data_IF_640406203529
#
_entry.id   IF_640406203529
#
_cell.length_a   1.000
_cell.length_b   1.000
_cell.length_c   1.000
_cell.angle_alpha   90.00
_cell.angle_beta   90.00
_cell.angle_gamma   90.00
#
_symmetry.space_group_name_H-M   'P 1'
#
loop_
_entity.id
_entity.type
_entity.pdbx_description
1 polymer ?
#
# COMPACT_ATOMS: atom_id res chain seq x y z
N UNK A 1 -33.28 -21.29 -2.97
CA UNK A 1 -31.78 -21.07 -2.77
C UNK A 1 -31.42 -20.33 -3.70
N UNK A 2 -31.26 -18.64 -2.97
CA UNK A 2 -30.32 -18.05 -3.98
C UNK A 2 -29.12 -18.30 -3.85
N UNK A 3 -28.36 -18.57 -5.17
CA UNK A 3 -26.56 -18.93 -5.39
C UNK A 3 -26.21 -17.14 -5.52
N UNK A 4 -25.38 -17.07 -4.36
CA UNK A 4 -24.33 -15.62 -4.49
C UNK A 4 -24.53 -15.55 -5.60
N UNK A 5 -24.24 -13.96 -5.71
CA UNK A 5 -23.10 -13.23 -6.70
C UNK A 5 -21.96 -13.88 -6.78
N UNK A 6 -21.19 -14.55 -8.17
CA UNK A 6 -19.86 -14.48 -7.99
C UNK A 6 -19.10 -13.64 -7.86
N UNK A 7 -19.51 -12.34 -7.62
CA UNK A 7 -18.57 -11.13 -7.32
C UNK A 7 -18.49 -11.86 -5.72
N UNK A 8 -19.10 -11.94 -4.54
CA UNK A 8 -18.94 -12.36 -3.32
C UNK A 8 -18.31 -13.31 -3.22
N UNK A 9 -18.18 -14.36 -4.19
CA UNK A 9 -17.44 -15.97 -3.70
C UNK A 9 -15.94 -15.29 -4.09
N UNK A 10 -15.43 -14.63 -4.87
CA UNK A 10 -14.41 -14.38 -5.83
C UNK A 10 -13.90 -12.83 -4.52
N UNK A 11 -14.80 -12.48 -4.05
CA UNK A 11 -14.40 -11.66 -2.64
C UNK A 11 -13.63 -12.11 -1.06
N UNK A 12 -14.60 -13.40 -0.65
CA UNK A 12 -14.57 -14.15 0.06
C UNK A 12 -13.04 -14.73 -0.30
N UNK A 13 -12.79 -15.22 -1.45
CA UNK A 13 -11.62 -15.96 -1.94
C UNK A 13 -10.15 -15.45 -1.51
N UNK A 14 -10.67 -14.28 -1.25
CA UNK A 14 -8.92 -13.20 -0.89
C UNK A 14 -8.56 -12.49 0.01
N UNK A 15 -9.76 -12.85 1.13
CA UNK A 15 -9.32 -12.37 2.42
C UNK A 15 -8.30 -13.41 3.28
N UNK A 16 -7.32 -12.33 3.94
CA UNK A 16 -6.48 -13.05 4.87
C UNK A 16 -6.76 -13.33 6.07
N UNK A 17 -7.10 -11.94 6.66
CA UNK A 17 -8.00 -11.75 7.76
C UNK A 17 -8.96 -10.64 7.48
N UNK A 18 -9.93 -10.45 9.34
CA UNK A 18 -10.55 -9.36 9.20
C UNK A 18 -9.79 -8.10 8.85
N UNK A 19 -10.13 -7.13 8.08
CA UNK A 19 -10.02 -5.61 7.35
C UNK A 19 -7.83 -5.91 6.75
N UNK A 20 -7.97 -7.27 5.80
CA UNK A 20 -7.26 -7.76 4.93
C UNK A 20 -7.60 -8.42 3.80
N UNK A 21 -7.36 -8.10 2.76
CA UNK A 21 -7.55 -8.82 1.04
C UNK A 21 -5.79 -8.77 0.83
N UNK A 22 -5.74 -9.85 -0.31
CA UNK A 22 -4.56 -10.62 -0.70
C UNK A 22 -4.98 -11.18 -2.12
N UNK A 23 -4.43 -10.30 -3.23
CA UNK A 23 -4.95 -10.65 -4.51
C UNK A 23 -3.59 -10.69 -5.44
N UNK A 24 -3.19 -12.43 -5.61
CA UNK A 24 -1.80 -12.39 -6.18
C UNK A 24 -2.23 -12.53 -7.68
N UNK A 25 -1.14 -12.07 -8.25
CA UNK A 25 -0.46 -11.45 -9.61
C UNK A 25 -2.14 -10.40 -10.06
N UNK A 26 -2.50 -9.75 -9.37
CA UNK A 26 -3.34 -8.33 -9.25
C UNK A 26 -3.22 -7.61 -10.89
N UNK A 27 -1.55 -7.60 -11.12
CA UNK A 27 -1.21 -7.33 -12.36
C UNK A 27 -0.69 -8.65 -13.44
N UNK A 28 -0.91 -8.42 -14.66
CA UNK A 28 -0.65 -9.33 -15.68
C UNK A 28 0.99 -9.59 -16.03
N UNK A 29 1.51 -10.56 -16.22
CA UNK A 29 3.00 -10.90 -16.72
C UNK A 29 3.20 -10.22 -18.29
N UNK A 30 2.48 -9.58 -18.88
CA UNK A 30 2.15 -9.63 -20.27
C UNK A 30 3.46 -8.83 -20.76
N UNK A 31 4.90 -9.89 -20.76
CA UNK A 31 5.84 -9.46 -20.99
C UNK A 31 6.50 -8.60 -22.47
N UNK A 32 5.31 -7.65 -22.94
CA UNK A 32 5.71 -7.11 -24.57
C UNK A 32 5.12 -5.32 -24.06
N UNK A 33 6.63 -5.10 -23.92
CA UNK A 33 7.15 -3.80 -24.57
C UNK A 33 6.17 -2.31 -23.71
N UNK A 34 5.85 -2.32 -22.94
CA UNK A 34 4.98 -1.00 -22.02
C UNK A 34 4.86 -0.57 -20.73
N UNK A 35 5.80 -1.77 -20.13
CA UNK A 35 6.10 -1.27 -18.87
C UNK A 35 7.51 0.06 -18.48
N UNK A 36 7.89 0.28 -19.45
CA UNK A 36 8.60 1.12 -20.04
C UNK A 36 8.15 2.66 -19.34
N UNK A 37 7.23 2.97 -18.84
CA UNK A 37 6.98 4.04 -17.92
C UNK A 37 7.13 4.37 -16.42
N UNK A 38 7.09 2.77 -15.84
CA UNK A 38 7.21 2.37 -14.42
C UNK A 38 8.76 2.55 -13.96
N UNK A 39 9.57 1.90 -15.27
CA UNK A 39 10.64 1.70 -15.54
C UNK A 39 11.69 3.22 -15.79
N UNK A 40 11.17 3.54 -16.38
CA UNK A 40 11.85 5.09 -17.35
C UNK A 40 11.36 6.37 -15.75
N UNK A 41 10.43 5.94 -15.15
CA UNK A 41 10.44 6.98 -13.48
C UNK A 41 11.41 6.56 -12.62
N UNK A 42 12.23 5.31 -12.97
CA UNK A 42 13.27 4.74 -11.89
C UNK A 42 14.13 5.55 -11.42
N UNK A 43 14.41 6.84 -12.34
CA UNK A 43 15.45 8.11 -12.25
C UNK A 43 15.22 9.22 -11.66
N UNK A 44 14.02 9.53 -10.93
CA UNK A 44 13.76 10.61 -10.26
C UNK A 44 14.31 10.54 -8.52
N UNK A 45 15.62 10.94 -8.57
CA UNK A 45 16.18 10.87 -7.11
C UNK A 45 15.69 11.79 -6.09
N UNK A 46 14.94 12.25 -5.20
CA UNK A 46 15.42 13.39 -4.31
C UNK A 46 16.41 13.81 -3.86
N UNK A 47 16.78 14.73 -3.38
CA UNK A 47 18.06 15.37 -3.00
C UNK A 47 18.49 14.59 -1.96
N UNK A 48 18.09 13.74 -1.22
CA UNK A 48 18.31 12.74 -0.10
C UNK A 48 18.03 10.99 -0.63
N UNK A 49 18.78 10.92 -2.05
CA UNK A 49 19.07 9.97 -2.44
C UNK A 49 17.76 8.78 -3.18
N UNK A 50 16.56 8.95 -2.23
CA UNK A 50 15.27 8.42 -2.16
C UNK A 50 14.29 8.32 -3.57
N UNK A 51 13.65 7.57 -3.86
CA UNK A 51 13.01 7.50 -5.14
C UNK A 51 11.69 7.63 -4.94
N UNK A 52 10.78 8.63 -4.62
CA UNK A 52 9.57 8.71 -3.74
C UNK A 52 9.12 9.79 -4.68
N UNK A 53 7.80 9.50 -5.36
CA UNK A 53 7.44 10.27 -6.43
C UNK A 53 5.54 10.25 -5.33
N UNK A 54 4.87 11.24 -6.02
CA UNK A 54 3.53 11.34 -5.84
C UNK A 54 3.10 11.33 -6.68
N UNK A 55 1.70 11.35 -6.93
CA UNK A 55 0.71 11.33 -8.13
C UNK A 55 -0.72 11.40 -7.39
N UNK A 56 -0.82 12.36 -8.32
CA UNK A 56 -2.93 12.90 -7.97
C UNK A 56 -3.18 14.12 -6.66
N UNK A 57 -2.15 14.95 -6.47
CA UNK A 57 -1.73 15.84 -5.96
C UNK A 57 -0.96 16.04 -4.53
N UNK A 58 -0.71 17.90 -4.46
CA UNK A 58 -0.10 17.61 -2.79
C UNK A 58 -1.12 17.65 -1.63
N UNK A 59 -1.17 17.38 -1.06
CA UNK A 59 -1.69 17.47 0.17
C UNK A 59 -1.13 18.57 1.06
N UNK A 60 -1.71 19.04 1.88
CA UNK A 60 -2.04 20.44 2.43
C UNK A 60 -1.22 19.88 4.06
N UNK A 61 -0.82 20.93 4.69
CA UNK A 61 -0.54 20.10 6.56
C UNK A 61 -2.03 20.18 6.89
N UNK A 62 -2.99 20.71 6.27
CA UNK A 62 -4.55 20.75 7.15
C UNK A 62 -5.38 19.66 6.52
N UNK A 63 -4.41 19.03 5.64
CA UNK A 63 -5.01 17.06 5.41
C UNK A 63 -6.34 17.53 4.26
N UNK A 64 -5.86 18.96 3.12
CA UNK A 64 -6.42 18.73 1.79
C UNK A 64 -6.08 18.85 0.78
N UNK A 65 -6.06 17.70 -0.27
CA UNK A 65 -5.56 17.57 -1.39
C UNK A 65 -5.56 18.37 -2.17
N UNK A 66 -4.85 18.98 -3.09
CA UNK A 66 -5.48 19.59 -4.67
C UNK A 66 -5.06 19.07 -5.43
N UNK A 67 -6.00 18.75 -5.59
CA UNK A 67 -6.60 17.06 -6.68
C UNK A 67 -5.45 17.50 -8.12
N UNK A 68 -4.75 16.62 -9.00
CA UNK A 68 -4.56 16.70 -10.20
C UNK A 68 -4.78 15.31 -10.53
N UNK A 69 -4.89 15.22 -12.25
CA UNK A 69 -5.36 14.11 -12.82
C UNK A 69 -4.04 13.06 -12.60
N UNK A 70 -4.61 11.63 -12.18
CA UNK A 70 -3.48 10.51 -12.25
C UNK A 70 -2.98 10.45 -13.82
N UNK A 71 -1.79 9.81 -13.79
CA UNK A 71 -1.40 9.92 -14.79
C UNK A 71 -1.88 8.78 -15.53
N UNK A 72 -1.98 8.62 -16.94
CA UNK A 72 -1.63 7.44 -17.36
C UNK A 72 -1.06 5.97 -17.17
N UNK A 73 -0.16 6.03 -16.92
CA UNK A 73 0.21 4.74 -16.80
C UNK A 73 -0.49 3.98 -15.25
N UNK A 74 -0.89 4.59 -14.23
CA UNK A 74 -1.46 4.21 -13.18
C UNK A 74 -3.11 3.94 -13.99
N UNK A 75 -3.93 4.75 -14.74
CA UNK A 75 -5.16 4.88 -15.57
C UNK A 75 -5.40 3.89 -16.55
N UNK A 76 -4.29 3.94 -17.33
CA UNK A 76 -4.58 3.12 -18.69
C UNK A 76 -4.32 1.52 -19.02
N UNK A 77 -2.99 1.59 -18.54
CA UNK A 77 -2.38 -0.08 -18.69
C UNK A 77 -1.16 -0.60 -18.15
N UNK A 78 -1.37 -1.53 -16.98
CA UNK A 78 -2.85 -1.78 -16.40
C UNK A 78 -3.69 -0.36 -15.77
N UNK A 79 -4.98 -0.34 -16.00
CA UNK A 79 -5.54 0.45 -15.50
C UNK A 79 -5.69 -0.36 -13.96
N UNK A 80 -4.63 0.34 -13.40
CA UNK A 80 -4.70 0.14 -11.92
C UNK A 80 -5.86 0.67 -11.02
N UNK A 81 -6.24 1.67 -11.11
CA UNK A 81 -7.66 2.54 -10.15
C UNK A 81 -8.75 1.78 -10.52
N UNK A 82 -9.39 1.51 -11.20
CA UNK A 82 -10.58 0.91 -11.80
C UNK A 82 -10.62 -0.86 -11.35
N UNK A 83 -9.35 -1.25 -11.63
CA UNK A 83 -9.20 -2.49 -10.62
C UNK A 83 -9.36 -2.45 -8.99
N UNK A 84 -8.65 -1.39 -8.61
CA UNK A 84 -8.80 -1.38 -7.02
C UNK A 84 -10.32 -1.14 -6.93
N UNK A 85 -10.81 -0.14 -7.43
CA UNK A 85 -12.46 0.46 -7.33
C UNK A 85 -13.25 -1.32 -7.51
N UNK A 86 -12.61 -2.45 -8.79
CA UNK A 86 -13.31 -3.39 -8.70
C UNK A 86 -13.47 -4.64 -7.18
N UNK A 87 -12.49 -3.83 -6.15
CA UNK A 87 -12.38 -4.74 -4.74
C UNK A 87 -13.48 -4.32 -4.01
N UNK A 88 -14.20 -3.17 -4.40
CA UNK A 88 -15.09 -2.72 -3.68
C UNK A 88 -15.12 -2.15 -2.39
N UNK A 89 -13.21 -2.41 -1.81
CA UNK A 89 -12.78 -1.87 -0.86
C UNK A 89 -12.88 -0.38 -0.18
N UNK A 90 -13.17 0.66 -2.08
CA UNK A 90 -13.34 2.04 -1.35
C UNK A 90 -14.72 2.61 -1.65
N UNK A 91 -15.66 1.76 -1.57
CA UNK A 91 -16.97 2.01 -1.72
C UNK A 91 -17.79 3.09 -0.96
N UNK A 92 -16.79 3.18 0.03
CA UNK A 92 -17.61 4.12 1.58
C UNK A 92 -16.86 5.43 1.42
N UNK A 93 -15.86 5.33 0.78
CA UNK A 93 -14.86 6.72 0.44
C UNK A 93 -15.65 7.41 0.01
N UNK A 94 -14.94 8.77 0.41
CA UNK A 94 -15.64 9.58 -0.71
C UNK A 94 -15.68 9.62 -2.41
N UNK A 95 -14.59 9.27 -2.58
CA UNK A 95 -14.32 9.03 -4.15
C UNK A 95 -14.53 8.01 -4.87
N UNK A 96 -15.03 7.25 -4.01
CA UNK A 96 -15.26 5.43 -4.35
C UNK A 96 -13.89 4.73 -5.00
N UNK A 97 -12.55 5.45 -4.70
CA UNK A 97 -11.16 4.98 -5.46
C UNK A 97 -10.18 5.79 -5.04
N UNK A 98 -9.40 5.16 -5.29
CA UNK A 98 -7.96 6.29 -5.05
C UNK A 98 -7.62 7.20 -5.62
N UNK A 99 -7.39 8.39 -4.75
CA UNK A 99 -7.40 9.78 -5.76
C UNK A 99 -5.36 10.12 -5.37
N UNK A 100 -4.90 9.56 -4.41
CA UNK A 100 -3.85 10.20 -3.87
C UNK A 100 -2.73 8.75 -4.19
N UNK A 101 -1.63 8.83 -4.95
CA UNK A 101 -0.58 7.43 -4.75
C UNK A 101 0.44 7.75 -5.02
N UNK A 102 1.35 7.04 -4.27
CA UNK A 102 2.70 7.07 -3.70
C UNK A 102 3.12 5.72 -4.78
N UNK A 103 4.27 6.60 -5.38
CA UNK A 103 5.48 5.00 -5.83
C UNK A 103 6.49 5.04 -4.29
N UNK A 104 6.89 4.52 -3.73
CA UNK A 104 7.36 4.81 -2.73
C UNK A 104 8.73 3.32 -2.35
N UNK A 105 9.49 3.36 -2.03
CA UNK A 105 10.19 3.00 -0.97
C UNK A 105 9.36 3.22 0.55
N UNK A 106 9.41 2.36 1.70
CA UNK A 106 8.25 2.43 2.64
C UNK A 106 8.03 3.93 2.97
N UNK A 107 6.84 4.20 3.41
CA UNK A 107 6.84 5.10 4.06
C UNK A 107 5.22 5.24 5.19
N UNK A 108 5.44 5.64 6.56
CA UNK A 108 4.33 5.50 7.49
C UNK A 108 3.18 6.18 6.73
N UNK A 109 1.66 5.97 7.25
CA UNK A 109 0.55 6.98 6.91
C UNK A 109 -0.12 7.83 8.06
N UNK A 110 -0.02 9.01 7.26
CA UNK A 110 -0.74 10.31 8.52
C UNK A 110 -2.15 9.61 8.58
N UNK A 111 -2.83 10.77 9.58
CA UNK A 111 -4.18 10.14 9.73
C UNK A 111 -5.49 10.90 8.77
N UNK A 112 -4.53 11.31 7.57
CA UNK A 112 -5.85 12.26 6.45
C UNK A 112 -6.48 11.49 5.20
N UNK A 113 -6.40 9.89 5.21
CA UNK A 113 -6.64 8.85 4.66
C UNK A 113 -7.87 8.59 4.84
N UNK A 114 -8.90 8.05 3.97
CA UNK A 114 -10.33 7.26 3.90
C UNK A 114 -9.73 5.89 5.16
N UNK A 115 -9.94 4.84 5.61
CA UNK A 115 -9.10 3.90 6.47
C UNK A 115 -9.30 2.54 5.50
N UNK A 116 -8.62 2.55 4.17
CA UNK A 116 -8.46 2.16 3.42
C UNK A 116 -6.84 2.10 2.75
N UNK A 117 -5.84 1.30 2.50
CA UNK A 117 -4.87 1.71 1.99
C UNK A 117 -4.53 0.74 0.59
N UNK A 118 -4.28 0.51 -0.30
CA UNK A 118 -4.31 -0.81 -1.37
C UNK A 118 -2.75 -0.23 -1.84
N UNK A 119 -1.44 -1.56 -1.48
CA UNK A 119 -0.44 -1.38 -2.09
C UNK A 119 0.00 -2.08 -3.17
N UNK A 120 0.29 -1.91 -4.03
CA UNK A 120 0.63 -2.90 -5.12
C UNK A 120 2.75 -3.42 -4.93
N UNK A 121 2.74 -4.60 -5.04
CA UNK A 121 4.59 -4.92 -5.03
C UNK A 121 4.49 -5.01 -6.62
N UNK A 122 6.20 -4.41 -6.79
CA UNK A 122 6.58 -4.39 -8.13
C UNK A 122 8.11 -4.86 -7.96
N UNK A 123 8.98 -5.47 -9.36
CA UNK A 123 10.26 -5.44 -8.83
C UNK A 123 10.25 -6.89 -8.48
N UNK A 124 9.97 -6.85 -6.95
CA UNK A 124 10.51 -8.34 -6.04
C UNK A 124 9.72 -8.35 -5.13
N UNK A 125 9.47 -9.81 -4.11
CA UNK A 125 9.06 -10.04 -3.36
C UNK A 125 9.41 -9.39 -1.98
N UNK A 126 8.44 -9.15 -1.33
CA UNK A 126 8.97 -9.04 0.47
C UNK A 126 7.81 -9.19 1.22
N UNK A 127 8.78 -9.52 2.39
CA UNK A 127 7.31 -9.50 3.98
C UNK A 127 7.24 -8.72 3.86
N UNK A 128 5.55 -8.54 4.17
CA UNK A 128 4.63 -7.16 5.07
C UNK A 128 4.36 -7.84 6.21
N UNK A 129 4.71 -6.54 7.35
CA UNK A 129 4.32 -6.64 9.03
C UNK A 129 3.45 -6.25 8.91
N UNK A 130 2.48 -6.41 10.31
CA UNK A 130 1.27 -5.61 11.00
C UNK A 130 2.18 -5.80 12.82
N UNK A 131 1.64 -5.00 13.01
CA UNK A 131 2.29 -4.45 14.48
C UNK A 131 2.01 -3.69 15.55
N UNK A 132 1.69 -4.75 16.62
CA UNK A 132 0.45 -4.49 17.90
C UNK A 132 1.01 -2.45 17.99
N UNK A 133 0.21 -1.67 18.06
CA UNK A 133 1.04 -0.74 18.97
C UNK A 133 0.19 -0.41 20.19
N UNK A 134 1.98 -0.12 21.52
CA UNK A 134 1.66 -0.59 22.84
C UNK A 134 0.48 0.46 23.42
N UNK A 135 0.11 0.19 24.02
CA UNK A 135 -0.87 0.96 25.14
C UNK A 135 0.15 2.37 25.68
N UNK A 136 -0.38 3.26 26.07
CA UNK A 136 0.14 4.23 26.83
C UNK A 136 -0.01 4.09 27.80
N UNK A 137 0.58 3.12 28.95
CA UNK A 137 0.49 3.04 29.45
C UNK A 137 0.79 4.22 30.61
N UNK A 138 -0.04 4.60 31.57
CA UNK A 138 0.15 5.40 32.67
C UNK A 138 1.72 6.33 32.70
N UNK A 139 2.01 7.13 31.69
CA UNK A 139 2.98 8.18 31.82
C UNK A 139 1.91 9.27 32.49
N UNK A 140 2.30 9.65 34.22
CA UNK A 140 1.97 10.81 34.21
C UNK A 140 1.32 11.98 33.68
N UNK A 141 0.18 12.80 34.19
CA UNK A 141 -0.35 14.08 33.34
C UNK A 141 0.48 14.77 33.56
N UNK A 142 1.69 15.14 32.83
CA UNK A 142 2.25 16.45 32.12
C UNK A 142 1.90 16.58 30.82
N UNK A 143 2.15 17.81 30.29
CA UNK A 143 2.10 18.20 28.77
C UNK A 143 1.07 17.47 27.98
N UNK A 144 -0.35 17.85 28.51
CA UNK A 144 -0.83 18.17 27.03
C UNK A 144 -0.62 19.54 26.03
N UNK A 145 0.34 18.75 24.90
CA UNK A 145 0.72 19.98 24.30
C UNK A 145 1.13 18.85 22.84
N UNK A 146 0.40 19.58 21.66
CA UNK A 146 0.27 19.35 20.05
C UNK A 146 2.12 19.08 20.07
N UNK A 147 1.88 17.87 18.97
CA UNK A 147 2.48 17.85 17.68
C UNK A 147 4.66 18.09 17.90
N UNK A 148 5.57 16.83 18.47
CA UNK A 148 6.39 16.26 18.46
C UNK A 148 6.70 15.30 17.75
N UNK A 149 7.16 15.02 16.79
CA UNK A 149 7.27 13.94 16.17
C UNK A 149 7.82 12.44 16.31
N UNK A 150 7.99 12.35 17.71
CA UNK A 150 7.50 10.61 18.14
C UNK A 150 6.83 9.79 17.67
N UNK A 151 7.36 8.67 17.08
CA UNK A 151 6.27 7.62 16.35
C UNK A 151 5.62 6.66 17.34
N UNK A 152 4.29 6.64 17.59
CA UNK A 152 3.47 5.71 18.18
C UNK A 152 4.18 4.27 18.99
N UNK A 153 4.50 4.00 19.79
CA UNK A 153 5.73 3.03 20.41
C UNK A 153 4.32 2.04 19.75
N UNK A 154 6.01 0.58 18.95
CA UNK A 154 4.97 -1.00 18.81
C UNK A 154 5.34 -1.61 19.48
N UNK A 155 4.54 -2.85 19.68
CA UNK A 155 5.34 -4.28 19.64
C UNK A 155 6.47 -4.61 18.68
N UNK A 156 7.77 -4.59 18.91
CA UNK A 156 8.34 -5.34 17.77
C UNK A 156 8.34 -6.66 17.10
N UNK A 157 7.66 -7.52 17.91
CA UNK A 157 6.90 -9.10 17.45
C UNK A 157 5.85 -8.41 16.55
N UNK A 158 5.77 -9.01 15.25
CA UNK A 158 4.40 -8.68 14.42
C UNK A 158 3.80 -9.31 14.92
N UNK A 159 2.43 -9.40 14.62
CA UNK A 159 0.96 -9.84 15.27
C UNK A 159 0.62 -10.94 13.88
N UNK A 160 0.78 -9.98 12.74
CA UNK A 160 0.90 -10.34 11.24
C UNK A 160 1.29 -10.70 10.38
N UNK A 161 1.73 -11.27 9.24
CA UNK A 161 2.80 -11.48 8.61
C UNK A 161 2.32 -11.99 7.05
N UNK A 162 2.38 -11.29 6.37
CA UNK A 162 2.25 -11.74 4.80
C UNK A 162 3.33 -11.34 3.75
N UNK A 163 3.76 -12.78 2.90
CA UNK A 163 4.57 -12.56 1.98
C UNK A 163 3.74 -11.82 0.62
N UNK A 164 4.22 -10.89 0.35
CA UNK A 164 3.91 -10.04 -0.88
C UNK A 164 4.68 -10.86 -1.98
N UNK A 165 4.14 -11.18 -3.17
CA UNK A 165 4.49 -12.12 -4.60
C UNK A 165 4.77 -10.45 -5.36
N UNK A 166 5.63 -11.16 -6.12
CA UNK A 166 5.44 -9.71 -7.21
C UNK A 166 4.45 -9.50 -7.99
N UNK A 167 4.15 -8.61 -8.53
CA UNK A 167 2.33 -7.59 -9.07
C UNK A 167 0.91 -8.26 -8.12
N UNK A 168 1.63 -8.70 -7.20
CA UNK A 168 0.25 -8.59 -6.03
C UNK A 168 0.08 -7.25 -5.85
N UNK A 169 -1.59 -7.36 -4.87
CA UNK A 169 -1.95 -6.06 -4.23
C UNK A 169 -2.34 -6.53 -2.67
N UNK A 170 -1.96 -5.60 -1.99
CA UNK A 170 -2.45 -6.12 -0.02
C UNK A 170 -3.00 -4.93 -0.11
N UNK A 171 -4.72 -4.98 0.59
CA UNK A 171 -5.38 -4.15 0.51
C UNK A 171 -5.35 -3.75 2.50
N UNK A 172 -5.14 -3.34 3.24
CA UNK A 172 -5.42 -3.08 4.81
C UNK A 172 -6.50 -2.09 4.62
N UNK A 173 -7.67 -2.39 5.18
CA UNK A 173 -9.01 -1.77 5.55
C UNK A 173 -9.04 -2.07 6.66
N UNK A 174 -10.40 -1.16 7.24
CA UNK A 174 -10.84 -0.36 8.65
C UNK A 174 -10.04 -0.74 9.76
N UNK A 175 -10.22 -1.53 10.66
CA UNK A 175 -9.76 -1.33 12.28
C UNK A 175 -8.16 -2.04 12.18
N UNK A 176 -7.74 -3.09 11.51
CA UNK A 176 -6.35 -3.06 11.25
C UNK A 176 -5.94 -1.98 10.42
N UNK A 177 -6.00 -1.21 9.69
CA UNK A 177 -5.72 -0.04 9.11
C UNK A 177 -5.28 0.59 9.90
N UNK A 178 -6.21 1.23 10.85
CA UNK A 178 -6.57 2.15 12.35
C UNK A 178 -5.28 2.17 13.20
N UNK A 179 -5.34 0.53 13.81
CA UNK A 179 -5.20 0.30 15.21
C UNK A 179 -3.78 -0.38 15.11
N UNK A 180 -3.30 -0.74 13.61
CA UNK A 180 -1.94 -1.06 13.84
C UNK A 180 -0.91 -0.69 12.96
N UNK A 181 0.56 -0.20 13.61
CA UNK A 181 1.74 -0.08 12.45
C UNK A 181 1.38 -1.32 11.32
N UNK A 182 1.33 -0.84 9.92
CA UNK A 182 2.17 -2.10 8.93
C UNK A 182 2.99 -1.36 8.02
N UNK A 183 3.68 -2.47 7.50
CA UNK A 183 4.64 -2.18 5.84
C UNK A 183 5.36 -3.41 5.79
N UNK A 184 6.23 -2.68 5.01
CA UNK A 184 7.86 -4.11 4.35
C UNK A 184 8.82 -3.03 5.78
N UNK A 185 9.71 -4.37 6.00
CA UNK A 185 10.82 -3.93 6.60
C UNK A 185 11.78 -2.82 5.72
N UNK A 186 12.27 -2.10 6.39
CA UNK A 186 13.35 -1.07 5.77
C UNK A 186 14.37 -1.42 5.66
N UNK A 187 14.60 -1.21 4.13
CA UNK A 187 16.73 -1.62 3.99
C UNK A 187 16.73 -0.52 3.03
N UNK A 188 17.88 -0.08 3.50
CA UNK A 188 18.49 0.43 2.12
C UNK A 188 18.48 0.51 0.29
N UNK A 189 18.17 1.02 -0.39
CA UNK A 189 18.43 0.97 -1.71
C UNK A 189 19.59 0.00 -1.80
N UNK A 190 19.91 -0.94 -2.69
CA UNK A 190 20.58 -1.64 -3.35
C UNK A 190 21.25 -2.92 -2.39
N UNK A 191 21.18 -2.68 -0.91
CA UNK A 191 21.30 -3.75 -0.07
C UNK A 191 20.78 -5.34 -0.69
N UNK A 192 21.37 -5.94 -0.60
CA UNK A 192 21.43 -6.95 -1.13
C UNK A 192 21.31 -7.74 0.40
N UNK A 193 19.81 -8.23 0.40
CA UNK A 193 19.87 -8.80 2.01
C UNK A 193 19.33 -10.21 2.43
N UNK A 194 18.36 -10.67 3.18
CA UNK A 194 17.75 -11.80 3.47
C UNK A 194 16.53 -12.02 4.35
N UNK A 195 15.61 -12.16 4.18
CA UNK A 195 14.27 -11.90 4.84
C UNK A 195 14.11 -13.35 5.26
N UNK A 196 13.96 -13.26 6.41
CA UNK A 196 13.64 -14.44 7.11
C UNK A 196 12.05 -14.79 7.21
N UNK A 197 11.64 -16.36 6.81
CA UNK A 197 10.39 -16.48 6.99
C UNK A 197 9.93 -17.55 7.90
N UNK A 198 11.05 -17.14 9.07
CA UNK A 198 11.06 -17.97 10.25
C UNK A 198 9.30 -17.65 10.74
N UNK A 199 8.76 -16.33 10.74
CA UNK A 199 7.08 -16.07 11.06
C UNK A 199 6.37 -16.66 9.95
N UNK A 200 5.28 -17.29 11.04
CA UNK A 200 4.27 -17.40 10.44
C UNK A 200 3.45 -16.75 9.11
N UNK A 201 3.40 -16.97 8.32
CA UNK A 201 2.56 -16.09 6.80
C UNK A 201 0.82 -16.48 6.68
N UNK A 202 0.42 -15.45 6.84
CA UNK A 202 -0.98 -15.43 7.06
C UNK A 202 -1.47 -15.85 5.64
N UNK A 203 -0.97 -15.35 4.52
CA UNK A 203 -1.67 -16.10 3.31
C UNK A 203 -0.72 -16.70 2.50
N UNK A 204 0.16 -17.72 3.02
CA UNK A 204 0.40 -18.75 2.46
C UNK A 204 -0.18 -19.29 1.57
N UNK A 205 -1.48 -19.72 2.14
CA UNK A 205 -2.66 -20.81 1.15
C UNK A 205 -2.64 -19.39 -0.70
N UNK A 206 -2.82 -18.27 -0.46
CA UNK A 206 -2.94 -17.70 -1.79
C UNK A 206 -1.71 -17.42 -2.30
N UNK A 207 -0.69 -17.66 -2.28
CA UNK A 207 0.84 -17.69 -2.84
C UNK A 207 0.68 -18.90 -4.10
N UNK A 208 1.17 -18.36 -5.31
CA UNK A 208 1.54 -18.89 -6.34
C UNK A 208 2.01 -19.33 -7.13
N UNK A 209 3.64 -18.66 -6.25
CA UNK A 209 5.25 -19.45 -6.78
C UNK A 209 5.27 -20.13 -5.69
N UNK A 210 4.85 -21.48 -6.36
CA UNK A 210 5.30 -22.78 -5.52
C UNK A 210 7.04 -22.88 -5.10
N UNK A 211 7.75 -21.99 -5.77
CA UNK A 211 9.21 -21.95 -5.84
C UNK A 211 9.56 -21.39 -4.13
N UNK A 212 8.47 -19.92 -3.92
CA UNK A 212 8.28 -19.65 -2.75
C UNK A 212 8.01 -20.18 -1.59
N UNK A 213 6.65 -21.21 -1.99
CA UNK A 213 6.07 -21.93 -0.88
C UNK A 213 7.43 -22.72 -0.06
N UNK A 214 7.91 -23.39 -1.26
CA UNK A 214 8.77 -24.24 -0.92
C UNK A 214 10.07 -24.32 -0.04
N UNK A 215 10.31 -22.65 -0.72
CA UNK A 215 11.35 -21.98 0.27
C UNK A 215 10.79 -21.92 2.29
N UNK A 216 9.34 -21.58 2.17
CA UNK A 216 9.16 -21.07 3.27
C UNK A 216 8.99 -22.55 4.00
N UNK A 217 8.59 -23.58 3.16
CA UNK A 217 8.28 -24.72 3.97
C UNK A 217 9.56 -25.56 4.58
N UNK A 218 10.35 -24.67 4.01
CA UNK A 218 11.99 -25.91 4.30
C UNK A 218 12.58 -24.74 5.71
N UNK A 219 12.07 -23.62 5.82
CA UNK A 219 12.42 -22.39 6.74
C UNK A 219 13.19 -21.83 6.07
N UNK A 220 13.66 -21.73 4.29
CA UNK A 220 14.43 -21.02 3.98
C UNK A 220 14.21 -19.41 3.72
N UNK A 221 15.37 -18.65 3.79
CA UNK A 221 15.37 -17.13 3.54
C UNK A 221 15.09 -16.93 2.49
N UNK A 222 14.09 -15.81 2.33
CA UNK A 222 14.14 -15.17 0.91
C UNK A 222 14.95 -13.93 0.54
N UNK A 223 15.43 -14.25 -0.77
CA UNK A 223 16.80 -13.22 -1.43
C UNK A 223 15.63 -11.77 -1.65
N UNK A 224 16.12 -10.57 -0.95
CA UNK A 224 15.81 -9.42 -1.41
C UNK A 224 16.71 -9.23 -2.79
N UNK A 225 15.36 -8.40 -3.68
CA UNK A 225 15.98 -7.90 -4.95
C UNK A 225 14.96 -6.52 -4.74
N UNK A 226 15.80 -5.53 -6.13
CA UNK A 226 15.14 -4.34 -6.23
C UNK A 226 13.45 -4.49 -6.38
N UNK A 227 12.85 -3.64 -5.21
CA UNK A 227 11.69 -3.66 -5.17
C UNK A 227 10.98 -2.30 -5.09
N UNK A 228 9.93 -1.87 -6.21
CA UNK A 228 9.19 -0.93 -5.80
C UNK A 228 7.55 -0.97 -5.15
N UNK A 229 6.76 -0.34 -4.74
CA UNK A 229 4.96 -0.26 -4.43
C UNK A 229 4.44 0.67 -4.84
N UNK A 230 3.22 0.77 -4.96
CA UNK A 230 2.00 2.11 -5.59
C UNK A 230 1.45 1.26 -4.35
N UNK A 231 1.68 3.23 -3.83
CA UNK A 231 0.56 2.87 -2.66
C UNK A 231 -0.29 3.80 -2.59
N UNK A 232 -1.84 3.09 -2.75
CA UNK A 232 -2.95 4.22 -3.00
C UNK A 232 -3.93 4.12 -2.54
N UNK A 233 -4.55 5.24 -2.30
CA UNK A 233 -5.66 5.87 -1.44
C UNK A 233 -6.41 6.87 -1.91
N UNK A 234 -7.30 7.12 -0.64
CA UNK A 234 -8.58 8.36 -0.81
C UNK A 234 -7.89 9.52 0.12
N UNK A 235 -7.61 10.29 -0.11
CA UNK A 235 -7.70 11.47 0.39
C UNK A 235 -8.80 12.19 0.87
N UNK A 236 -9.90 12.38 1.95
CA UNK A 236 -10.87 12.52 1.86
C UNK A 236 -11.50 13.70 1.60
N UNK A 237 -10.49 14.89 2.03
CA UNK A 237 -10.78 16.17 1.46
C UNK A 237 -9.57 16.79 0.55
N UNK A 238 -10.68 17.35 -0.47
CA UNK A 238 -10.41 17.94 -1.96
C UNK A 238 -10.75 19.11 -1.65
N UNK A 239 -9.64 19.74 -2.82
CA UNK A 239 -10.07 21.49 -3.55
C UNK A 239 -9.16 21.35 -4.79
N UNK A 240 -10.35 22.24 -5.38
CA UNK A 240 -9.75 22.46 -7.07
C UNK A 240 -9.58 23.55 -7.13
N UNK A 241 -8.41 24.08 -7.81
CA UNK A 241 -8.45 25.23 -8.20
C UNK A 241 -9.07 25.24 -8.96
N UNK A 242 -10.01 26.72 -8.79
CA UNK A 242 -10.99 27.43 -9.65
C UNK A 242 -10.39 27.84 -10.79
N UNK A 243 -10.13 27.77 -11.84
CA UNK A 243 -9.76 28.65 -13.07
C UNK A 243 -11.00 30.01 -13.20
N UNK A 244 -10.53 30.91 -12.66
CA UNK A 244 -10.93 32.18 -12.42
C UNK A 244 -10.46 32.95 -14.02
N UNK A 245 -12.08 31.99 -14.97
CA UNK A 245 -12.06 33.08 -16.18
C UNK A 245 -11.31 34.31 -16.10
N UNK A 246 -10.24 35.46 -16.28
CA UNK A 246 -10.20 36.15 -16.40
C UNK A 246 -11.06 37.21 -17.65
N UNK A 247 -11.77 37.51 -17.33
CA UNK A 247 -12.57 38.04 -18.42
C UNK A 247 -12.57 39.69 -18.09
N UNK A 248 -11.20 39.96 -19.09
CA UNK A 248 -10.65 41.20 -19.71
C UNK A 248 -11.98 41.81 -20.49
N UNK A 249 -12.97 42.71 -19.22
CA UNK A 249 -13.89 43.80 -20.39
C UNK A 249 -12.71 44.51 -21.10
#
# INVERSE_FOLDING_TARGET
>A
MTVGDPQDQRSAQNCVLPGVKYLPEFISDRRKKKHTSFEKSKNRRNRNGRCSRTDGGEVTSKGILYGQPLPDFIRKFPDIISRIKETGVFADSPHKEPNHVIMNEPHEDGPIYHPVVATLTLGSQCVFHYYQYKDRGEESPTDSSASTGKGRPIDPKPVHSLLLERRSLVISFGDLYTSHLHGTTQTPPGSSGVESTATRIDNFHLLRDEGLKEAIRQGQSIKRETRWSLTCRDVSRTASLGIRSLRIG
#
